data_IF_368341896371
#
_entry.id   IF_368341896371
#
_cell.length_a   1.000
_cell.length_b   1.000
_cell.length_c   1.000
_cell.angle_alpha   90.00
_cell.angle_beta   90.00
_cell.angle_gamma   90.00
#
_symmetry.space_group_name_H-M   'P 1'
#
loop_
_entity.id
_entity.type
_entity.pdbx_description
1 polymer ?
#
# COMPACT_ATOMS: atom_id res chain seq x y z
N UNK A 1 -13.56 33.72 -10.24
CA UNK A 1 -13.85 33.70 -8.26
C UNK A 1 -13.26 31.67 -8.57
N UNK A 2 -12.60 31.38 -7.89
CA UNK A 2 -12.35 29.56 -8.06
C UNK A 2 -13.62 28.77 -7.70
N UNK A 3 -14.35 27.69 -8.56
CA UNK A 3 -15.01 26.86 -8.45
C UNK A 3 -14.74 26.32 -7.26
N UNK A 4 -15.60 25.98 -6.45
CA UNK A 4 -15.34 24.66 -5.44
C UNK A 4 -15.75 23.50 -6.40
N UNK A 5 -14.63 22.68 -6.52
CA UNK A 5 -14.73 21.46 -6.65
C UNK A 5 -14.73 20.39 -5.34
N UNK A 6 -16.35 19.67 -5.73
CA UNK A 6 -16.29 18.21 -4.68
C UNK A 6 -15.42 17.60 -4.41
N UNK A 7 -14.48 17.36 -3.56
CA UNK A 7 -13.49 16.44 -3.12
C UNK A 7 -14.12 14.58 -3.32
N UNK A 8 -13.69 14.13 -4.48
CA UNK A 8 -14.22 12.76 -5.09
C UNK A 8 -12.86 12.05 -4.37
N UNK A 9 -13.47 11.52 -3.18
CA UNK A 9 -12.46 10.22 -2.50
C UNK A 9 -12.71 9.37 -3.00
N UNK A 10 -11.76 8.57 -3.70
CA UNK A 10 -11.74 7.14 -4.37
C UNK A 10 -12.54 6.07 -3.74
N UNK A 11 -13.26 5.45 -4.87
CA UNK A 11 -13.93 4.57 -4.10
C UNK A 11 -12.83 3.27 -3.81
N UNK A 12 -13.14 2.59 -2.20
CA UNK A 12 -12.64 1.79 -1.57
C UNK A 12 -13.50 0.54 -1.48
N UNK A 13 -13.48 -0.55 -1.42
CA UNK A 13 -13.76 -1.87 -0.87
C UNK A 13 -13.08 -2.81 0.16
N UNK A 14 -14.03 -2.92 1.33
CA UNK A 14 -12.87 -3.56 2.09
C UNK A 14 -12.94 -5.16 1.72
N UNK A 15 -11.95 -5.66 2.41
CA UNK A 15 -11.58 -7.25 2.27
C UNK A 15 -10.61 -7.70 3.30
N UNK A 16 -10.88 -8.86 3.70
CA UNK A 16 -10.98 -9.51 5.02
C UNK A 16 -9.55 -10.50 4.94
N UNK A 17 -8.91 -10.41 5.31
CA UNK A 17 -7.46 -11.28 5.13
C UNK A 17 -6.81 -11.81 6.97
N UNK A 18 -6.25 -12.80 6.97
CA UNK A 18 -5.61 -13.30 7.95
C UNK A 18 -4.58 -13.03 8.20
N UNK A 19 -3.70 -12.33 9.10
CA UNK A 19 -2.31 -12.16 9.15
C UNK A 19 -1.61 -13.44 10.44
N UNK A 20 -0.77 -13.79 10.14
CA UNK A 20 0.12 -14.48 11.26
C UNK A 20 0.24 -13.43 12.43
N UNK A 21 0.15 -13.91 13.41
CA UNK A 21 0.38 -13.01 14.89
C UNK A 21 1.62 -11.99 15.18
N UNK A 22 2.74 -12.98 14.74
CA UNK A 22 4.03 -12.27 14.86
C UNK A 22 4.18 -11.50 13.80
N UNK A 23 3.28 -11.53 12.27
CA UNK A 23 3.34 -10.34 11.60
C UNK A 23 2.97 -8.83 12.29
N UNK A 24 1.60 -9.34 13.13
CA UNK A 24 1.14 -8.27 13.60
C UNK A 24 1.64 -7.41 14.43
N UNK A 25 2.43 -8.09 15.62
CA UNK A 25 3.13 -7.78 16.78
C UNK A 25 4.77 -6.66 15.97
N UNK A 26 5.05 -7.63 14.63
CA UNK A 26 6.72 -6.25 13.90
C UNK A 26 5.48 -5.28 13.67
N UNK A 27 4.88 -5.56 12.63
CA UNK A 27 3.96 -4.21 12.03
C UNK A 27 3.85 -3.18 13.17
N UNK A 28 2.93 -3.41 14.26
CA UNK A 28 2.51 -2.43 15.34
C UNK A 28 3.28 -1.93 16.37
N UNK A 29 5.02 -2.65 16.53
CA UNK A 29 6.17 -2.50 16.86
C UNK A 29 6.73 -1.77 15.61
N UNK A 30 6.59 -1.11 14.93
CA UNK A 30 7.30 -0.90 13.97
C UNK A 30 6.39 0.75 13.32
N UNK A 31 5.09 0.58 13.47
CA UNK A 31 4.38 2.05 13.50
C UNK A 31 4.41 2.51 14.92
N UNK A 32 4.93 2.04 16.19
CA UNK A 32 4.45 2.59 17.51
C UNK A 32 5.40 3.83 17.22
N UNK A 33 4.59 5.23 17.64
CA UNK A 33 5.22 6.33 18.20
C UNK A 33 5.28 7.28 16.28
N UNK A 34 4.67 6.29 15.32
CA UNK A 34 4.49 6.85 14.04
C UNK A 34 2.94 7.16 14.06
N UNK A 35 2.74 8.47 13.46
CA UNK A 35 1.02 8.70 13.24
C UNK A 35 0.80 8.14 11.75
N UNK A 36 0.74 6.91 11.96
CA UNK A 36 0.63 5.92 11.02
C UNK A 36 -1.19 4.56 11.43
N UNK A 37 -1.68 4.23 10.53
CA UNK A 37 -2.43 3.07 10.86
C UNK A 37 -1.88 1.84 10.49
N UNK A 38 -2.17 0.91 11.19
CA UNK A 38 -2.02 -0.78 10.57
C UNK A 38 -2.76 -1.09 8.92
N UNK A 39 -3.36 -0.04 8.85
CA UNK A 39 -4.19 -0.26 7.99
C UNK A 39 -3.09 1.02 6.57
N UNK A 40 -3.63 2.02 7.11
CA UNK A 40 -2.30 2.68 5.98
C UNK A 40 -1.06 1.75 6.03
N UNK A 41 -0.40 1.46 6.63
CA UNK A 41 0.76 0.45 6.42
C UNK A 41 1.04 -0.35 5.62
N UNK A 42 -0.16 -1.50 5.88
CA UNK A 42 -0.48 -2.29 4.80
C UNK A 42 -0.98 -1.97 3.42
N UNK A 43 -1.64 -1.09 3.25
CA UNK A 43 -2.03 0.20 2.10
C UNK A 43 -0.67 0.39 1.07
N UNK A 44 0.41 0.71 1.99
CA UNK A 44 1.05 1.47 1.19
C UNK A 44 2.45 0.20 1.04
N UNK A 45 2.54 -0.78 2.38
CA UNK A 45 3.48 -1.94 1.57
C UNK A 45 2.77 -3.00 0.80
N UNK A 46 2.05 -2.56 0.20
CA UNK A 46 1.02 -3.57 -0.92
C UNK A 46 1.24 -2.82 -2.24
N UNK A 47 1.31 -1.37 -2.39
CA UNK A 47 1.82 -0.64 -3.03
C UNK A 47 3.13 -0.85 -3.73
N UNK A 48 3.55 -0.50 -2.97
CA UNK A 48 5.35 -0.97 -2.84
C UNK A 48 5.53 -2.27 -3.32
N UNK A 49 5.05 -3.59 -3.45
CA UNK A 49 5.16 -4.61 -3.43
C UNK A 49 4.83 -4.96 -5.06
N UNK A 50 3.63 -3.96 -5.29
CA UNK A 50 2.69 -3.92 -6.59
C UNK A 50 3.78 -3.36 -8.13
N UNK A 51 4.43 -2.27 -7.50
CA UNK A 51 5.42 -1.33 -8.13
C UNK A 51 6.72 -1.92 -8.26
N UNK A 52 7.23 -2.35 -7.33
CA UNK A 52 8.33 -3.39 -7.33
C UNK A 52 7.97 -4.54 -8.42
N UNK A 53 7.11 -4.83 -8.50
CA UNK A 53 6.73 -6.37 -9.28
C UNK A 53 6.72 -6.01 -10.83
N UNK A 54 5.89 -4.62 -11.19
CA UNK A 54 6.06 -3.96 -12.38
C UNK A 54 7.34 -3.72 -12.83
N UNK A 55 8.17 -3.16 -12.41
CA UNK A 55 9.43 -2.58 -12.23
C UNK A 55 10.03 -4.46 -12.61
N UNK A 56 10.19 -5.09 -11.95
CA UNK A 56 10.83 -6.24 -12.50
C UNK A 56 10.45 -7.02 -13.57
N UNK A 57 8.75 -6.81 -14.13
CA UNK A 57 8.03 -6.90 -15.54
C UNK A 57 8.99 -6.53 -16.63
N UNK A 58 9.40 -5.26 -16.43
CA UNK A 58 9.66 -4.01 -17.03
C UNK A 58 11.38 -4.53 -17.53
N UNK A 59 11.91 -4.97 -16.52
CA UNK A 59 13.64 -4.61 -16.80
C UNK A 59 13.56 -6.50 -17.46
N UNK A 60 12.98 -7.61 -16.93
CA UNK A 60 12.75 -8.73 -17.73
C UNK A 60 12.53 -8.49 -19.34
N UNK A 61 11.61 -7.74 -19.72
CA UNK A 61 11.34 -7.12 -20.61
C UNK A 61 12.54 -6.62 -21.87
N UNK A 62 13.42 -6.17 -20.90
CA UNK A 62 14.39 -4.85 -21.58
C UNK A 62 15.65 -5.96 -21.87
N UNK A 63 15.65 -7.21 -21.12
CA UNK A 63 16.92 -8.17 -21.64
C UNK A 63 16.88 -8.95 -22.95
N UNK A 64 15.37 -9.25 -22.91
CA UNK A 64 15.20 -9.83 -24.14
C UNK A 64 14.58 -9.21 -25.53
N UNK A 65 15.04 -8.02 -25.22
CA UNK A 65 15.38 -7.04 -26.96
C UNK A 65 16.84 -6.85 -26.98
#
# INVERSE_FOLDING_TARGET
MRRFHIPAVPPTTNKSIRFPNDLIEEVEAAITGKDCTFSAFVIEAVRVALDNLKEDSLLQNSEEE
#
